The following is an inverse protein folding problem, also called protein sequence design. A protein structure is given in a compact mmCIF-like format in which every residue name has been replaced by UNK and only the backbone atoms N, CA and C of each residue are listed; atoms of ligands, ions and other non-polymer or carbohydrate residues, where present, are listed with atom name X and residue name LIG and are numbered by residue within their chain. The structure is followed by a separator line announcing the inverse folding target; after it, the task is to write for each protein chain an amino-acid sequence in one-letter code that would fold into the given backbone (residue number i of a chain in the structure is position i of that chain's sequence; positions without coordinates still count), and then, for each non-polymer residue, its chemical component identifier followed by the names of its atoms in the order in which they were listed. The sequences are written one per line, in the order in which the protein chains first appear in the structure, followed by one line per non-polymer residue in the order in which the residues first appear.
data_IF_115434370207
#
_entry.id   IF_115434370207
#
_cell.length_a   1.000
_cell.length_b   1.000
_cell.length_c   1.000
_cell.angle_alpha   90.00
_cell.angle_beta   90.00
_cell.angle_gamma   90.00
#
_symmetry.space_group_name_H-M   'P 1'
#
loop_
_entity.id
_entity.type
_entity.pdbx_description
1 polymer ?
#
# COMPACT_ATOMS: atom_id res chain seq x y z
N UNK A 1 4.97 14.26 45.43
CA UNK A 1 4.50 13.23 46.75
C UNK A 1 2.81 13.08 46.75
N UNK A 2 2.58 11.64 46.58
CA UNK A 2 1.27 11.63 45.95
C UNK A 2 0.04 11.67 47.04
N UNK A 3 -0.70 11.83 46.32
CA UNK A 3 -2.18 12.90 47.27
C UNK A 3 -2.59 11.47 47.82
N UNK A 4 -3.19 12.39 49.29
CA UNK A 4 -3.97 11.71 50.17
C UNK A 4 -5.00 10.59 49.77
N UNK A 5 -5.92 10.86 49.05
CA UNK A 5 -6.61 10.07 48.66
C UNK A 5 -5.94 8.24 47.70
N UNK A 6 -4.96 8.75 46.92
CA UNK A 6 -4.50 7.70 46.11
C UNK A 6 -3.80 6.56 47.49
N UNK A 7 -2.90 7.58 48.92
CA UNK A 7 -2.33 6.66 49.52
C UNK A 7 -3.05 5.44 50.56
N UNK A 8 -4.73 5.83 50.64
CA UNK A 8 -5.48 5.27 50.92
C UNK A 8 -6.07 4.17 50.51
N UNK A 9 -6.51 4.34 49.01
CA UNK A 9 -7.17 3.57 48.28
C UNK A 9 -6.09 2.58 47.80
N UNK A 10 -4.99 3.00 47.06
CA UNK A 10 -3.64 2.25 46.21
C UNK A 10 -2.72 1.44 47.96
N UNK A 11 -2.40 2.45 48.76
CA UNK A 11 -1.29 1.85 49.65
C UNK A 11 -1.99 1.14 50.90
N UNK A 12 -3.22 1.49 51.40
CA UNK A 12 -4.00 0.21 52.27
C UNK A 12 -5.18 -0.06 51.39
N UNK A 13 -5.25 0.09 50.57
CA UNK A 13 -5.67 -0.95 49.77
C UNK A 13 -7.64 -0.87 50.33
N UNK A 14 -7.84 0.79 50.48
CA UNK A 14 -9.53 0.91 51.29
C UNK A 14 -10.09 1.18 49.73
N UNK A 15 -11.38 -0.52 49.74
CA UNK A 15 -12.01 0.03 47.96
C UNK A 15 -13.03 0.80 48.60
N UNK A 16 -13.33 1.20 50.06
CA UNK A 16 -14.72 2.15 50.25
C UNK A 16 -14.17 3.68 50.05
N UNK A 17 -12.64 3.87 49.98
CA UNK A 17 -12.41 5.52 49.45
C UNK A 17 -11.85 5.78 48.15
N UNK A 18 -12.38 4.50 47.24
CA UNK A 18 -11.95 4.34 45.73
C UNK A 18 -13.00 5.64 45.43
N UNK A 19 -13.99 5.71 44.98
CA UNK A 19 -15.41 6.28 44.63
C UNK A 19 -14.84 8.02 44.81
N UNK A 20 -14.32 8.64 46.13
CA UNK A 20 -14.15 9.89 46.21
C UNK A 20 -12.87 10.43 45.09
N UNK A 21 -11.92 9.41 44.85
CA UNK A 21 -11.00 9.88 43.59
C UNK A 21 -11.73 11.06 42.26
N UNK A 22 -12.67 10.59 42.16
CA UNK A 22 -13.56 10.99 41.16
C UNK A 22 -14.04 12.33 41.69
N UNK A 23 -13.90 12.72 42.53
CA UNK A 23 -14.85 13.99 43.28
C UNK A 23 -13.39 14.62 43.22
N UNK A 24 -12.39 14.61 42.83
CA UNK A 24 -11.14 15.24 42.78
C UNK A 24 -11.16 16.09 41.46
N UNK A 25 -10.15 17.68 41.43
CA UNK A 25 -10.33 17.88 40.02
C UNK A 25 -8.79 17.36 39.66
N UNK A 26 -8.73 17.10 38.50
CA UNK A 26 -7.33 16.71 37.60
C UNK A 26 -6.49 17.08 38.26
N UNK A 27 -6.63 18.40 38.13
CA UNK A 27 -5.24 19.27 38.31
C UNK A 27 -4.56 18.88 40.07
N UNK A 28 -5.45 18.48 40.73
CA UNK A 28 -5.03 18.09 41.97
C UNK A 28 -4.68 16.67 41.86
N UNK A 29 -4.34 15.78 41.40
CA UNK A 29 -4.15 14.30 41.24
C UNK A 29 -3.21 14.62 40.47
N UNK A 30 -2.68 15.65 39.15
CA UNK A 30 -2.10 15.51 38.17
C UNK A 30 -0.38 14.63 38.21
N UNK A 31 0.24 15.76 39.31
CA UNK A 31 1.51 15.14 40.20
C UNK A 31 1.61 13.94 40.44
N UNK A 32 0.22 13.87 41.01
CA UNK A 32 0.70 12.24 41.58
C UNK A 32 0.13 10.16 41.13
N UNK A 33 0.02 11.13 39.53
CA UNK A 33 -0.41 10.15 38.71
C UNK A 33 0.78 9.07 38.31
N UNK A 34 2.00 9.33 38.27
CA UNK A 34 3.57 8.20 38.33
C UNK A 34 3.56 7.84 39.31
N UNK A 35 3.44 8.24 40.24
CA UNK A 35 3.39 7.53 41.71
C UNK A 35 2.46 6.15 41.93
N UNK A 36 0.91 7.24 41.49
CA UNK A 36 -0.04 6.01 41.47
C UNK A 36 -0.16 5.15 40.18
N UNK A 37 0.58 4.92 39.23
CA UNK A 37 1.09 4.19 38.09
C UNK A 37 1.75 3.18 38.45
N UNK A 38 3.17 3.52 39.40
CA UNK A 38 3.90 2.47 40.26
C UNK A 38 3.79 2.04 40.86
N UNK A 39 2.51 2.19 42.12
CA UNK A 39 2.13 1.31 42.90
C UNK A 39 1.35 0.54 42.35
N UNK A 40 0.29 0.79 41.50
CA UNK A 40 -0.45 -0.59 40.81
C UNK A 40 0.50 -1.06 40.17
N UNK A 41 1.50 -1.21 39.33
CA UNK A 41 2.33 -2.15 38.88
C UNK A 41 2.96 -3.07 39.80
N UNK A 42 2.96 -2.36 41.56
CA UNK A 42 3.41 -3.34 42.42
C UNK A 42 2.24 -3.88 42.77
N UNK A 43 1.55 -3.64 42.85
CA UNK A 43 0.23 -4.41 43.14
C UNK A 43 -0.35 -5.42 42.58
N UNK A 44 -0.26 -5.30 41.52
CA UNK A 44 -0.43 -6.08 40.40
C UNK A 44 0.57 -7.41 39.80
N UNK A 45 1.58 -7.25 40.38
CA UNK A 45 2.80 -8.19 40.44
C UNK A 45 2.78 -8.92 41.66
N UNK A 46 1.89 -8.56 42.33
CA UNK A 46 1.92 -9.31 43.34
C UNK A 46 1.36 -11.07 43.11
N UNK A 47 1.87 -12.28 43.48
CA UNK A 47 1.46 -13.16 43.36
C UNK A 47 -0.08 -13.44 43.35
N UNK A 48 -1.01 -12.81 44.57
CA UNK A 48 -2.07 -13.45 44.54
C UNK A 48 -3.33 -12.40 44.17
N UNK A 49 -2.64 -11.25 43.05
CA UNK A 49 -3.35 -10.46 42.57
C UNK A 49 -4.98 -11.29 41.48
N UNK A 50 -4.14 -12.16 41.03
CA UNK A 50 -5.10 -12.95 40.11
C UNK A 50 -6.43 -13.58 40.85
N UNK A 51 -6.50 -13.83 42.07
CA UNK A 51 -7.21 -14.69 42.96
C UNK A 51 -7.97 -13.63 43.75
N UNK A 52 -6.98 -11.98 44.16
CA UNK A 52 -7.52 -11.33 45.19
C UNK A 52 -8.79 -10.05 44.40
N UNK A 53 -9.86 -10.43 44.47
CA UNK A 53 -11.04 -9.79 44.03
C UNK A 53 -10.64 -7.94 44.63
N UNK A 54 -10.25 -7.76 45.88
CA UNK A 54 -10.28 -6.70 46.56
C UNK A 54 -9.12 -5.59 45.75
N UNK A 55 -7.91 -6.16 45.30
CA UNK A 55 -6.69 -5.52 45.00
C UNK A 55 -7.26 -5.41 43.44
N UNK A 56 -7.91 -6.00 42.64
CA UNK A 56 -8.28 -6.42 41.63
C UNK A 56 -9.46 -4.98 41.24
N UNK A 57 -10.45 -4.89 42.05
CA UNK A 57 -11.17 -3.74 42.29
C UNK A 57 -10.96 -2.36 42.55
N UNK A 58 -9.49 -2.49 43.38
CA UNK A 58 -8.74 -1.17 43.51
C UNK A 58 -8.34 -0.76 42.23
N UNK A 59 -7.71 -1.45 41.24
CA UNK A 59 -6.73 -1.42 40.67
C UNK A 59 -7.22 -0.71 39.54
N UNK A 60 -8.40 -1.23 39.12
CA UNK A 60 -9.51 -0.94 38.04
C UNK A 60 -9.89 0.55 38.18
N UNK A 61 -10.25 0.51 39.46
CA UNK A 61 -11.01 1.66 39.80
C UNK A 61 -9.87 3.33 39.80
N UNK A 62 -8.75 3.13 40.14
CA UNK A 62 -7.65 3.66 39.84
C UNK A 62 -7.01 4.20 38.78
N UNK A 63 -7.33 3.13 37.66
CA UNK A 63 -6.38 2.75 36.21
C UNK A 63 -7.76 3.81 35.50
N UNK A 64 -8.70 3.54 35.65
CA UNK A 64 -10.16 4.44 35.18
C UNK A 64 -9.83 6.11 35.55
N UNK A 65 -9.65 6.11 36.86
CA UNK A 65 -9.15 7.67 37.01
C UNK A 65 -7.86 8.34 36.60
N UNK A 66 -7.14 7.50 37.01
CA UNK A 66 -6.03 7.63 35.89
C UNK A 66 -5.72 8.09 34.67
N UNK A 67 -6.28 7.23 33.52
CA UNK A 67 -6.53 7.30 32.47
C UNK A 67 -7.48 8.66 31.84
N UNK A 68 -8.25 9.14 32.70
CA UNK A 68 -9.08 10.04 32.37
C UNK A 68 -8.33 11.52 32.78
N UNK A 69 -7.95 11.38 33.70
CA UNK A 69 -7.02 12.70 34.35
C UNK A 69 -5.63 12.77 33.50
N UNK A 70 -5.57 11.78 32.69
CA UNK A 70 -4.55 11.90 31.83
C UNK A 70 -4.85 12.32 30.22
N UNK A 71 -6.00 12.19 30.01
CA UNK A 71 -6.77 12.58 28.68
C UNK A 71 -7.28 14.13 29.23
N UNK A 72 -8.07 14.45 30.15
CA UNK A 72 -8.46 15.52 30.70
C UNK A 72 -7.18 16.79 30.43
N UNK A 73 -6.32 16.38 31.31
CA UNK A 73 -5.47 17.49 31.45
C UNK A 73 -4.27 17.22 30.44
N UNK A 74 -4.45 16.37 29.47
CA UNK A 74 -2.99 16.50 28.33
C UNK A 74 -1.65 15.71 28.80
N UNK A 75 -1.51 15.47 29.64
CA UNK A 75 -0.45 14.97 30.54
C UNK A 75 0.31 14.25 30.45
N UNK A 76 0.39 12.85 29.05
CA UNK A 76 0.51 11.38 28.65
C UNK A 76 2.03 11.61 28.79
N UNK A 77 2.74 12.49 28.43
CA UNK A 77 4.14 12.45 28.15
C UNK A 77 4.64 12.44 29.28
N UNK A 78 4.00 13.21 30.37
CA UNK A 78 4.69 13.22 31.81
C UNK A 78 5.07 11.71 32.63
N UNK A 79 3.92 10.96 32.32
CA UNK A 79 3.74 9.69 32.44
C UNK A 79 3.69 8.84 31.64
N UNK A 80 3.89 8.72 30.49
CA UNK A 80 4.75 8.14 29.41
C UNK A 80 5.37 6.91 30.15
N UNK A 81 6.43 7.13 30.89
CA UNK A 81 7.46 5.87 31.11
C UNK A 81 6.33 4.88 32.33
N UNK A 82 6.08 5.17 33.06
CA UNK A 82 5.33 4.25 34.17
C UNK A 82 4.17 4.23 33.72
N UNK A 83 3.14 4.75 32.70
CA UNK A 83 1.86 3.97 31.88
C UNK A 83 2.82 2.74 31.02
N UNK A 84 3.34 2.84 30.20
CA UNK A 84 3.70 2.02 29.47
C UNK A 84 4.60 1.06 29.73
N UNK A 85 5.59 1.67 31.25
CA UNK A 85 6.21 0.49 32.07
C UNK A 85 5.29 -0.88 32.51
N UNK A 86 3.99 -0.31 33.17
CA UNK A 86 2.66 -0.78 33.54
C UNK A 86 1.78 -2.18 33.00
N UNK A 87 2.10 -1.34 31.46
CA UNK A 87 1.17 -1.58 30.37
C UNK A 87 2.50 -3.16 29.80
N UNK A 88 3.64 -2.83 30.10
CA UNK A 88 4.94 -4.01 29.27
C UNK A 88 4.76 -4.98 30.33
N UNK A 89 4.18 -4.71 31.63
CA UNK A 89 4.28 -5.88 33.28
C UNK A 89 3.06 -6.69 32.62
N UNK A 90 1.88 -6.32 32.12
CA UNK A 90 1.38 -7.36 32.09
C UNK A 90 1.06 -8.01 30.74
N UNK A 91 2.10 -8.68 29.87
CA UNK A 91 3.51 -8.98 29.50
C UNK A 91 3.25 -10.95 30.06
N UNK A 92 3.98 -10.43 31.41
CA UNK A 92 4.38 -11.71 31.73
C UNK A 92 3.34 -12.34 32.33
N UNK A 93 2.52 -11.61 32.36
CA UNK A 93 0.89 -12.78 32.79
C UNK A 93 0.06 -13.25 31.71
N UNK A 94 -0.61 -13.88 32.11
CA UNK A 94 -1.91 -14.25 31.26
C UNK A 94 -2.80 -13.55 30.70
N UNK A 95 -2.69 -13.50 29.30
CA UNK A 95 -3.53 -12.07 29.05
C UNK A 95 -5.08 -12.75 28.04
N UNK A 96 -4.81 -14.08 28.12
CA UNK A 96 -6.17 -14.70 27.53
C UNK A 96 -6.84 -15.75 28.41
N UNK A 97 -8.12 -15.64 28.51
CA UNK A 97 -8.98 -16.61 29.15
C UNK A 97 -8.45 -18.04 28.55
N UNK A 98 -9.17 -18.79 29.83
CA UNK A 98 -9.06 -20.32 29.22
C UNK A 98 -10.35 -20.74 29.38
N UNK A 99 -11.36 -20.48 28.55
CA UNK A 99 -12.53 -21.06 27.77
C UNK A 99 -13.73 -20.58 28.08
N UNK A 100 -13.83 -19.31 28.17
CA UNK A 100 -14.92 -17.92 27.45
C UNK A 100 -14.63 -16.64 27.77
N UNK A 101 -15.57 -15.86 27.12
CA UNK A 101 -14.79 -13.89 27.12
C UNK A 101 -15.09 -13.53 27.87
N UNK A 102 -14.48 -14.05 29.08
CA UNK A 102 -14.07 -13.15 30.34
C UNK A 102 -12.84 -13.21 30.23
N UNK A 103 -12.25 -11.50 30.27
CA UNK A 103 -10.95 -10.79 30.15
C UNK A 103 -10.43 -11.53 31.60
N UNK A 104 -8.83 -11.70 31.45
CA UNK A 104 -8.51 -11.85 32.85
C UNK A 104 -8.06 -10.42 33.55
N UNK A 105 -7.42 -10.35 34.78
CA UNK A 105 -7.37 -9.32 35.42
C UNK A 105 -6.10 -8.24 35.09
N UNK A 106 -5.46 -8.82 34.51
CA UNK A 106 -4.25 -8.29 33.31
C UNK A 106 -4.58 -7.71 32.19
N UNK A 107 -5.75 -8.44 31.61
CA UNK A 107 -5.94 -8.00 30.20
C UNK A 107 -7.04 -6.88 30.41
N UNK A 108 -7.62 -6.46 31.36
CA UNK A 108 -8.34 -5.34 31.73
C UNK A 108 -6.92 -4.23 31.73
N UNK A 109 -6.55 -4.38 32.45
CA UNK A 109 -5.70 -3.46 33.20
C UNK A 109 -4.87 -3.07 31.53
N UNK A 110 -4.29 -3.65 30.72
CA UNK A 110 -3.48 -3.94 29.24
C UNK A 110 -4.74 -2.76 28.55
N UNK A 111 -5.90 -3.51 28.85
CA UNK A 111 -7.35 -2.84 27.53
C UNK A 111 -7.18 -1.41 27.86
N UNK A 112 -7.17 -1.08 28.97
CA UNK A 112 -7.60 0.83 29.61
C UNK A 112 -6.35 1.34 29.17
N UNK A 113 -5.10 0.59 29.31
CA UNK A 113 -3.67 1.74 29.23
C UNK A 113 -3.88 1.78 27.23
N UNK A 114 -4.07 0.51 26.84
CA UNK A 114 -4.15 0.62 25.43
C UNK A 114 -5.33 2.10 24.61
N UNK A 115 -6.04 1.63 25.40
CA UNK A 115 -7.37 3.16 25.27
C UNK A 115 -6.94 3.98 25.47
N UNK A 116 -6.18 4.37 26.43
CA UNK A 116 -5.06 5.65 26.69
C UNK A 116 -4.20 5.69 25.31
N UNK A 117 -3.30 4.95 25.16
CA UNK A 117 -2.14 5.09 24.21
C UNK A 117 -2.99 5.52 22.81
N UNK A 118 -3.70 4.72 22.62
CA UNK A 118 -4.62 5.21 21.21
C UNK A 118 -4.83 6.09 21.38
N UNK A 119 -5.60 6.98 22.36
CA UNK A 119 -6.29 8.60 22.35
C UNK A 119 -4.50 9.56 21.82
N UNK A 120 -3.85 9.15 22.10
CA UNK A 120 -2.64 9.77 21.94
C UNK A 120 -1.42 9.23 20.61
N UNK A 121 -1.87 8.71 19.75
CA UNK A 121 -1.14 7.89 18.85
C UNK A 121 -0.27 8.92 18.01
N UNK A 122 -0.58 10.29 18.06
CA UNK A 122 0.37 11.33 17.48
C UNK A 122 1.57 12.30 18.06
N UNK A 123 1.52 11.53 19.64
CA UNK A 123 3.14 12.30 20.21
C UNK A 123 3.91 11.60 20.23
N UNK A 124 5.03 11.75 19.36
CA UNK A 124 6.29 10.87 19.27
C UNK A 124 7.37 10.48 20.35
N UNK A 125 7.07 11.41 21.35
CA UNK A 125 8.09 10.90 22.81
C UNK A 125 7.09 9.50 23.19
N UNK A 126 5.85 9.69 23.59
CA UNK A 126 4.34 8.50 23.75
C UNK A 126 4.85 7.39 23.16
N UNK A 127 4.79 7.52 21.70
CA UNK A 127 5.08 6.82 20.65
C UNK A 127 6.66 5.99 20.75
N UNK A 128 7.87 6.42 21.04
CA UNK A 128 8.88 5.81 21.39
C UNK A 128 8.98 4.87 22.25
N UNK A 129 7.96 4.72 23.17
CA UNK A 129 7.88 4.36 24.09
C UNK A 129 7.08 3.11 23.99
N UNK A 130 5.83 3.69 23.80
CA UNK A 130 4.86 2.45 23.22
C UNK A 130 4.92 1.50 22.19
N UNK A 131 5.08 1.69 20.68
CA UNK A 131 5.60 0.97 19.93
C UNK A 131 6.50 -0.28 20.41
N UNK A 132 7.38 -0.75 20.66
CA UNK A 132 8.09 -1.62 21.09
C UNK A 132 7.25 -2.64 21.89
N UNK A 133 6.25 -2.07 22.50
CA UNK A 133 5.75 -2.72 23.54
C UNK A 133 4.29 -3.47 23.12
N UNK A 134 3.58 -2.55 21.95
CA UNK A 134 2.74 -3.01 21.38
C UNK A 134 2.43 -3.74 20.64
N UNK A 135 4.13 -4.00 19.87
CA UNK A 135 4.68 -5.18 18.97
C UNK A 135 4.56 -6.23 19.46
N UNK A 136 5.10 -6.83 21.21
CA UNK A 136 4.73 -7.67 21.89
C UNK A 136 3.58 -8.11 22.08
N UNK A 137 2.50 -7.44 22.38
CA UNK A 137 1.26 -7.65 22.23
C UNK A 137 0.73 -8.22 20.95
N UNK A 138 1.04 -7.85 19.92
CA UNK A 138 0.38 -8.97 18.57
C UNK A 138 0.72 -10.13 19.05
N UNK A 139 1.53 -10.97 19.97
CA UNK A 139 1.50 -12.56 19.95
C UNK A 139 1.11 -12.84 21.23
N UNK A 140 1.62 -11.95 22.28
CA UNK A 140 0.56 -12.05 23.22
C UNK A 140 -0.37 -11.77 24.31
N UNK A 141 -1.13 -11.04 23.28
CA UNK A 141 -2.60 -10.20 23.53
C UNK A 141 -3.98 -11.52 23.31
N UNK A 142 -5.09 -11.11 24.06
CA UNK A 142 -6.02 -11.83 23.19
C UNK A 142 -6.58 -11.16 22.51
N UNK A 143 -7.71 -11.49 21.31
CA UNK A 143 -8.20 -10.99 20.08
C UNK A 143 -8.23 -9.38 20.04
N UNK A 144 -8.90 -9.07 21.30
CA UNK A 144 -9.29 -7.42 21.07
C UNK A 144 -8.24 -6.88 21.22
N UNK A 145 -7.24 -7.04 22.59
CA UNK A 145 -5.74 -6.56 22.44
C UNK A 145 -5.12 -7.26 21.09
N UNK A 146 -5.38 -7.60 20.59
CA UNK A 146 -4.57 -7.70 19.07
C UNK A 146 -5.00 -6.90 18.45
N UNK A 147 -6.33 -6.69 18.01
CA UNK A 147 -6.57 -5.33 17.14
C UNK A 147 -6.62 -4.37 17.69
N UNK A 148 -6.56 -4.29 18.58
CA UNK A 148 -6.38 -3.02 18.93
C UNK A 148 -4.77 -2.09 18.57
N UNK A 149 -3.74 -3.06 19.27
CA UNK A 149 -2.41 -2.96 18.84
C UNK A 149 -2.30 -2.50 17.18
N UNK A 150 -2.84 -3.49 16.19
CA UNK A 150 -2.76 -3.35 15.25
C UNK A 150 -3.57 -1.97 14.40
N UNK A 151 -4.58 -1.29 15.14
CA UNK A 151 -5.18 -0.09 14.77
C UNK A 151 -4.34 0.79 15.43
N UNK A 152 -3.89 0.93 16.56
CA UNK A 152 -2.23 1.46 16.72
C UNK A 152 -1.18 1.81 16.02
N UNK A 153 -0.58 0.47 15.72
CA UNK A 153 0.49 0.28 14.63
C UNK A 153 0.22 1.28 12.86
N UNK A 154 -1.12 0.80 13.17
CA UNK A 154 -1.42 1.61 11.56
C UNK A 154 -1.64 3.16 11.89
N UNK A 155 -1.81 3.57 12.87
CA UNK A 155 -2.04 5.07 13.05
C UNK A 155 -0.94 5.34 13.12
N UNK A 156 0.28 4.73 14.02
CA UNK A 156 1.28 5.17 14.13
C UNK A 156 2.42 5.52 12.87
N UNK A 157 2.30 4.53 11.81
CA UNK A 157 2.60 4.23 10.42
C UNK A 157 2.39 5.37 9.91
N UNK A 158 1.37 6.21 10.19
CA UNK A 158 1.30 7.30 9.21
C UNK A 158 1.72 8.56 9.80
N UNK A 159 2.02 8.81 10.89
CA UNK A 159 2.60 9.51 12.08
C UNK A 159 4.14 9.35 11.81
N UNK A 160 4.31 8.56 12.04
CA UNK A 160 6.18 8.60 12.44
C UNK A 160 6.82 6.85 11.90
N UNK A 161 6.63 6.59 10.83
CA UNK A 161 6.45 5.09 9.88
C UNK A 161 7.90 4.22 10.65
N UNK A 162 9.42 5.36 11.03
CA UNK A 162 11.01 5.28 11.56
C UNK A 162 10.71 4.19 12.55
N UNK A 163 9.63 4.69 13.11
CA UNK A 163 9.84 3.85 14.68
C UNK A 163 9.11 2.43 15.14
N UNK A 164 8.55 1.88 13.64
CA UNK A 164 8.34 0.65 13.68
C UNK A 164 9.09 -0.25 12.24
N UNK A 165 10.00 0.24 12.29
CA UNK A 165 10.93 -0.23 10.79
C UNK A 165 11.79 -1.41 11.41
N UNK A 166 12.27 -1.54 12.81
CA UNK A 166 13.08 -2.27 13.53
C UNK A 166 11.53 -3.05 13.97
N UNK A 167 10.71 -3.09 13.82
CA UNK A 167 9.56 -3.78 14.01
C UNK A 167 9.26 -4.79 12.76
N UNK A 168 9.39 -4.75 11.85
CA UNK A 168 8.84 -5.29 9.98
C UNK A 168 8.98 -6.55 10.48
N UNK A 169 10.00 -7.77 10.97
CA UNK A 169 10.10 -8.85 10.67
C UNK A 169 8.10 -9.21 11.65
N UNK A 170 8.57 -8.77 12.97
CA UNK A 170 7.31 -9.07 13.84
C UNK A 170 5.58 -8.94 13.12
N UNK A 171 5.73 -8.02 12.56
CA UNK A 171 4.82 -7.00 11.80
C UNK A 171 4.48 -8.18 10.78
N UNK A 172 5.39 -8.56 9.84
CA UNK A 172 4.90 -9.08 8.74
C UNK A 172 4.65 -10.86 9.16
N UNK A 173 5.54 -11.22 10.44
CA UNK A 173 4.58 -12.58 11.15
C UNK A 173 3.59 -12.72 11.43
N UNK A 174 2.66 -11.50 11.96
CA UNK A 174 1.59 -11.26 12.52
C UNK A 174 0.57 -11.93 11.41
N UNK A 175 0.98 -10.72 10.43
CA UNK A 175 0.12 -10.87 8.96
C UNK A 175 0.37 -12.31 8.63
N UNK A 176 1.04 -12.88 8.49
CA UNK A 176 1.47 -14.68 8.11
C UNK A 176 0.46 -14.94 8.79
N UNK A 177 0.45 -14.48 10.11
CA UNK A 177 -0.36 -15.63 11.10
C UNK A 177 -2.28 -15.20 10.87
N UNK A 178 -2.54 -14.40 10.04
CA UNK A 178 -3.93 -13.86 10.19
C UNK A 178 -4.06 -12.04 10.15
N UNK A 179 -3.11 -11.65 10.75
CA UNK A 179 -3.90 -10.46 11.30
C UNK A 179 -3.31 -9.35 9.70
N UNK A 180 -4.35 -9.57 8.66
CA UNK A 180 -4.43 -8.74 8.00
C UNK A 180 -4.65 -7.14 7.95
N UNK A 181 -4.92 -6.83 8.79
CA UNK A 181 -4.90 -5.32 8.94
C UNK A 181 -3.97 -4.41 8.66
N UNK A 182 -2.63 -5.26 9.51
CA UNK A 182 -1.19 -4.64 9.33
C UNK A 182 -0.59 -4.77 8.01
N UNK A 183 -1.23 -4.96 6.94
CA UNK A 183 -0.82 -5.01 5.73
C UNK A 183 -0.78 -3.34 5.16
N UNK A 184 -1.79 -2.55 5.62
CA UNK A 184 -1.69 -1.09 6.19
C UNK A 184 -0.51 -0.66 6.64
N UNK A 185 0.30 -1.11 7.35
CA UNK A 185 1.63 -0.72 7.54
C UNK A 185 2.99 -0.79 6.79
N UNK A 186 3.03 -1.99 5.86
CA UNK A 186 3.94 -2.32 5.33
C UNK A 186 4.51 -1.45 4.18
N UNK A 187 3.67 -0.35 3.74
CA UNK A 187 4.27 0.47 2.47
C UNK A 187 5.13 1.38 2.84
N UNK A 188 4.16 1.89 4.05
CA UNK A 188 5.14 3.13 5.01
C UNK A 188 6.69 2.62 5.44
N UNK A 189 6.76 1.36 6.17
CA UNK A 189 7.65 0.79 6.41
C UNK A 189 8.86 0.19 5.73
N UNK A 190 8.76 -0.27 4.21
CA UNK A 190 9.40 -0.95 3.15
C UNK A 190 10.40 0.03 2.96
N UNK A 191 10.33 1.23 2.72
CA UNK A 191 11.20 2.14 2.25
C UNK A 191 12.41 2.17 3.27
N UNK A 192 12.51 1.96 4.52
CA UNK A 192 13.20 1.97 5.60
C UNK A 192 13.83 0.69 5.94
N UNK A 193 12.65 -0.60 5.51
CA UNK A 193 13.63 -1.83 5.92
C UNK A 193 12.74 -2.81 5.21
N UNK A 194 13.38 -3.00 3.78
CA UNK A 194 12.77 -3.78 2.73
C UNK A 194 12.98 -5.36 2.99
N UNK A 195 13.89 -5.36 3.53
CA UNK A 195 14.43 -7.17 3.55
C UNK A 195 13.19 -7.92 4.15
N UNK A 196 13.11 -7.69 6.21
CA UNK A 196 12.18 -8.48 6.22
C UNK A 196 11.13 -8.98 5.39
N UNK A 197 10.42 -7.85 4.53
CA UNK A 197 9.40 -7.79 3.78
C UNK A 197 9.74 -8.58 2.44
N UNK A 198 10.48 -8.37 1.42
CA UNK A 198 11.42 -9.41 0.43
C UNK A 198 11.22 -10.50 0.67
N UNK A 199 12.04 -11.12 1.98
CA UNK A 199 12.10 -12.41 2.70
C UNK A 199 10.96 -13.40 2.47
N UNK A 200 9.76 -12.84 2.86
CA UNK A 200 8.32 -13.27 3.12
C UNK A 200 7.58 -12.88 1.80
N UNK A 201 7.54 -12.49 0.88
CA UNK A 201 7.17 -11.98 -0.85
C UNK A 201 6.31 -13.05 -0.63
N UNK A 202 6.92 -14.37 -0.88
CA UNK A 202 6.27 -15.27 -1.59
C UNK A 202 4.70 -15.94 -0.63
N UNK A 203 4.94 -15.42 0.69
CA UNK A 203 3.97 -15.90 1.44
C UNK A 203 2.51 -14.83 1.35
N UNK A 204 3.74 -13.65 0.91
CA UNK A 204 2.44 -12.39 1.28
C UNK A 204 1.92 -12.86 -0.29
N UNK A 205 2.30 -12.43 -1.09
CA UNK A 205 1.86 -13.12 -2.42
C UNK A 205 0.77 -13.85 -2.58
N UNK A 206 0.58 -15.39 -1.78
CA UNK A 206 -0.22 -16.25 -1.65
C UNK A 206 -1.23 -15.72 -1.00
N UNK A 207 -1.24 -14.50 -0.41
CA UNK A 207 -2.64 -14.12 0.61
C UNK A 207 -2.96 -13.09 -0.17
N UNK A 208 -2.97 -12.87 -1.43
CA UNK A 208 -3.73 -11.80 -2.22
C UNK A 208 -4.81 -12.51 -2.83
N UNK A 209 -5.19 -13.52 -3.39
CA UNK A 209 -6.48 -14.44 -3.89
C UNK A 209 -7.27 -15.10 -2.12
N UNK A 210 -6.62 -14.53 -1.19
CA UNK A 210 -7.75 -15.24 0.12
C UNK A 210 -8.23 -13.76 0.94
N UNK A 211 -7.11 -12.70 0.80
CA UNK A 211 -7.49 -11.48 1.00
C UNK A 211 -9.02 -11.25 0.51
N UNK A 212 -9.92 -9.91 1.75
CA UNK A 212 -11.14 -9.29 1.03
C UNK A 212 -10.65 -8.09 0.72
N UNK A 213 -11.44 -7.10 -0.08
CA UNK A 213 -10.70 -6.03 -0.95
C UNK A 213 -10.03 -4.73 -0.23
N UNK A 214 -10.47 -4.92 1.06
CA UNK A 214 -9.55 -3.48 1.35
C UNK A 214 -8.09 -4.61 1.94
N UNK A 215 -7.81 -5.41 2.51
CA UNK A 215 -6.36 -6.50 2.67
C UNK A 215 -6.01 -6.06 1.00
N UNK A 216 -6.17 -6.80 -0.12
CA UNK A 216 -6.11 -6.76 -1.24
C UNK A 216 -5.63 -5.52 -1.42
N UNK A 217 -6.23 -4.22 -1.69
CA UNK A 217 -5.63 -3.06 -2.45
C UNK A 217 -4.63 -2.96 -1.24
N UNK A 218 -4.18 -2.94 0.08
CA UNK A 218 -3.19 -2.76 0.69
C UNK A 218 -2.01 -3.30 0.46
N UNK A 219 -1.87 -4.56 -0.04
CA UNK A 219 -1.18 -5.33 -0.17
C UNK A 219 -0.62 -5.15 -1.67
N UNK A 220 -1.44 -4.61 -2.72
CA UNK A 220 -0.94 -4.03 -3.78
C UNK A 220 -0.34 -2.65 -3.98
N UNK A 221 -0.99 -1.93 -2.71
CA UNK A 221 0.09 -0.70 -2.49
C UNK A 221 1.20 -1.00 -1.83
N UNK A 222 1.84 -1.62 -1.36
CA UNK A 222 2.90 -2.51 -1.02
C UNK A 222 3.95 -3.27 -2.01
N UNK A 223 3.09 -3.63 -3.09
CA UNK A 223 3.42 -4.06 -4.06
C UNK A 223 3.83 -3.12 -5.37
N UNK A 224 3.08 -1.76 -4.98
CA UNK A 224 3.92 -0.75 -5.97
C UNK A 224 4.78 0.40 -5.63
N UNK A 225 5.15 0.34 -4.17
CA UNK A 225 6.05 1.10 -3.26
C UNK A 225 7.31 -0.11 -3.46
N UNK A 226 7.63 -1.00 -3.63
CA UNK A 226 8.22 -2.62 -3.53
C UNK A 226 8.90 -2.04 -5.21
N UNK A 227 7.85 -2.11 -6.05
CA UNK A 227 8.24 -2.10 -7.32
C UNK A 227 8.86 -0.73 -8.15
N UNK A 228 8.85 0.24 -7.85
CA UNK A 228 9.42 1.65 -7.62
C UNK A 228 11.11 1.48 -7.01
N UNK A 229 11.38 0.42 -6.17
CA UNK A 229 12.78 0.01 -5.87
C UNK A 229 13.93 -0.87 -6.75
N UNK A 230 13.09 -0.83 -8.11
CA UNK A 230 13.70 -1.42 -9.52
C UNK A 230 14.55 -2.62 -8.80
N UNK A 231 13.85 -3.73 -7.70
CA UNK A 231 14.51 -4.64 -7.75
C UNK A 231 13.72 -5.81 -8.44
N UNK A 232 15.20 -6.46 -9.57
CA UNK A 232 14.71 -7.84 -10.47
C UNK A 232 13.71 -8.85 -9.82
N UNK A 233 14.55 -9.22 -8.50
CA UNK A 233 13.97 -10.70 -8.23
C UNK A 233 12.39 -10.65 -7.56
N UNK A 234 12.20 -8.94 -6.64
CA UNK A 234 10.77 -8.44 -6.59
C UNK A 234 9.88 -8.45 -8.13
N UNK A 235 10.34 -8.35 -8.80
CA UNK A 235 9.75 -8.27 -10.26
C UNK A 235 9.62 -9.53 -10.61
N UNK A 236 10.17 -10.07 -10.59
CA UNK A 236 10.24 -11.81 -11.06
C UNK A 236 9.34 -12.67 -9.93
N UNK A 237 8.98 -12.19 -9.28
CA UNK A 237 7.85 -12.70 -8.32
C UNK A 237 6.35 -12.27 -8.00
N UNK A 238 6.82 -10.95 -8.34
CA UNK A 238 5.56 -10.54 -8.61
C UNK A 238 4.46 -10.73 -9.22
N UNK A 239 5.15 -10.31 -10.92
CA UNK A 239 4.45 -10.70 -12.00
C UNK A 239 3.77 -11.94 -12.18
N UNK A 240 3.95 -13.01 -12.15
CA UNK A 240 2.99 -14.04 -12.27
C UNK A 240 1.91 -14.16 -11.59
N UNK A 241 2.14 -13.68 -10.33
CA UNK A 241 0.87 -13.56 -9.46
C UNK A 241 -0.55 -12.35 -9.62
N UNK A 242 0.68 -10.91 -9.93
CA UNK A 242 -0.19 -9.80 -10.52
C UNK A 242 -1.00 -9.70 -11.68
N UNK A 243 -0.48 -10.62 -12.65
CA UNK A 243 -1.17 -11.19 -14.12
C UNK A 243 -2.66 -11.93 -13.71
N UNK A 244 -2.17 -12.76 -12.96
CA UNK A 244 -3.30 -14.20 -12.50
C UNK A 244 -4.09 -13.21 -11.72
N UNK A 245 -3.84 -12.41 -10.95
CA UNK A 245 -4.87 -11.75 -10.11
C UNK A 245 -6.17 -10.68 -10.99
N UNK A 246 -5.16 -10.36 -11.94
CA UNK A 246 -5.75 -9.05 -13.44
C UNK A 246 -7.18 -9.49 -13.53
N UNK A 247 -6.93 -10.89 -13.40
CA UNK A 247 -8.35 -11.35 -14.66
C UNK A 247 -9.28 -10.86 -14.08
N UNK A 248 -9.90 -11.62 -12.28
CA UNK A 248 -10.65 -11.14 -11.66
C UNK A 248 -10.97 -10.16 -10.91
N UNK A 249 -9.73 -8.93 -10.86
CA UNK A 249 -10.20 -8.38 -9.54
C UNK A 249 -10.60 -7.01 -9.72
N UNK A 250 -11.37 -6.34 -8.94
CA UNK A 250 -11.77 -4.77 -9.10
C UNK A 250 -10.44 -3.97 -9.03
N UNK A 251 -9.15 -4.48 -8.35
CA UNK A 251 -7.88 -3.18 -8.69
C UNK A 251 -6.92 -3.18 -9.40
N UNK A 252 -7.85 -3.20 -11.07
CA UNK A 252 -6.83 -3.43 -12.47
C UNK A 252 -6.40 -2.09 -12.61
N UNK A 253 -6.47 -1.39 -12.03
CA UNK A 253 -6.02 0.07 -12.47
C UNK A 253 -4.64 -0.31 -11.56
N UNK A 254 -4.28 -0.47 -10.22
CA UNK A 254 -2.96 -0.46 -9.54
C UNK A 254 -2.12 -1.73 -9.88
N UNK A 255 -3.26 -3.03 -10.46
CA UNK A 255 -2.30 -3.69 -10.80
C UNK A 255 -1.15 -3.13 -12.03
N UNK A 256 -2.21 -2.50 -13.15
CA UNK A 256 -1.50 -2.15 -14.30
C UNK A 256 -0.52 -1.40 -13.89
N UNK A 257 -0.61 -0.49 -12.88
CA UNK A 257 0.14 0.56 -12.89
C UNK A 257 1.75 -0.11 -12.03
N UNK A 258 1.45 -1.08 -11.52
CA UNK A 258 2.66 -1.70 -11.18
C UNK A 258 3.58 -2.69 -11.99
N UNK A 259 2.38 -3.30 -12.59
CA UNK A 259 2.99 -3.76 -14.06
C UNK A 259 3.97 -2.87 -15.17
N UNK A 260 2.86 -1.68 -15.50
CA UNK A 260 4.45 -0.35 -16.34
C UNK A 260 5.30 -0.27 -15.17
N UNK A 261 5.36 0.08 -14.06
CA UNK A 261 6.76 0.53 -13.85
C UNK A 261 7.66 -0.71 -13.31
N UNK A 262 7.23 -1.82 -13.51
CA UNK A 262 8.12 -3.13 -13.55
C UNK A 262 9.03 -3.61 -14.65
N UNK A 263 7.74 -2.92 -15.89
CA UNK A 263 8.05 -2.99 -17.25
C UNK A 263 9.33 -1.88 -17.86
N UNK A 264 9.06 -0.78 -16.99
CA UNK A 264 10.44 0.32 -17.09
C UNK A 264 11.69 -0.46 -16.87
N UNK A 265 12.02 -1.29 -15.82
CA UNK A 265 13.00 -1.78 -15.67
C UNK A 265 13.50 -2.95 -16.12
N UNK A 266 12.54 -4.49 -16.11
CA UNK A 266 12.73 -4.87 -16.06
C UNK A 266 11.72 -5.93 -17.04
N UNK A 267 11.47 -5.46 -18.73
CA UNK A 267 10.44 -5.69 -19.32
C UNK A 267 10.23 -7.04 -19.63
N UNK A 268 11.46 -7.73 -19.54
CA UNK A 268 11.62 -9.30 -19.71
C UNK A 268 10.43 -10.43 -18.82
N UNK A 269 10.54 -9.53 -17.33
CA UNK A 269 9.69 -10.54 -16.82
C UNK A 269 8.09 -10.29 -17.25
N UNK A 270 7.66 -9.89 -18.19
CA UNK A 270 6.75 -9.46 -18.83
C UNK A 270 6.47 -10.56 -19.93
N UNK A 271 7.05 -10.29 -20.60
CA UNK A 271 7.39 -10.71 -22.07
C UNK A 271 6.85 -12.50 -22.04
N UNK A 272 6.65 -13.10 -21.34
CA UNK A 272 5.91 -14.69 -21.75
C UNK A 272 4.34 -14.39 -20.91
N UNK A 273 3.98 -13.31 -20.40
CA UNK A 273 2.85 -12.87 -20.16
C UNK A 273 2.14 -12.16 -21.25
N UNK A 274 2.56 -11.80 -22.26
CA UNK A 274 2.04 -10.92 -23.33
C UNK A 274 0.41 -11.34 -24.05
N UNK A 275 0.34 -12.87 -23.96
CA UNK A 275 -0.57 -13.26 -24.69
C UNK A 275 -1.50 -13.13 -23.69
N UNK A 276 -1.60 -13.21 -22.36
CA UNK A 276 -2.54 -13.41 -21.09
C UNK A 276 -2.93 -11.26 -21.12
N UNK A 277 -2.19 -10.86 -21.49
CA UNK A 277 -2.45 -9.22 -21.03
C UNK A 277 -3.09 -8.66 -22.63
N UNK A 278 -2.88 -9.44 -23.57
CA UNK A 278 -3.39 -9.21 -24.96
C UNK A 278 -5.30 -9.05 -24.62
N UNK A 279 -5.45 -11.12 -23.37
CA UNK A 279 -6.47 -11.46 -23.85
C UNK A 279 -7.47 -10.71 -22.54
N UNK A 280 -7.07 -10.09 -21.99
CA UNK A 280 -7.47 -8.75 -20.91
C UNK A 280 -8.23 -7.69 -21.54
N UNK A 281 -6.80 -7.23 -22.73
CA UNK A 281 -7.01 -6.19 -23.23
C UNK A 281 -8.11 -5.66 -23.94
N UNK A 282 -8.05 -6.82 -24.80
CA UNK A 282 -9.72 -7.29 -25.47
C UNK A 282 -10.62 -7.43 -24.52
N UNK A 283 -10.89 -8.24 -23.58
CA UNK A 283 -12.28 -8.28 -22.83
C UNK A 283 -12.53 -6.83 -22.35
N UNK A 284 -11.27 -6.06 -21.52
CA UNK A 284 -11.51 -4.35 -21.18
C UNK A 284 -11.10 -3.84 -22.11
N UNK A 285 -11.33 -3.15 -23.20
CA UNK A 285 -10.78 -2.40 -24.22
C UNK A 285 -10.66 -0.99 -23.46
N UNK A 286 -11.04 -0.59 -22.29
CA UNK A 286 -10.63 0.98 -21.63
C UNK A 286 -9.06 0.83 -21.02
N UNK A 287 -8.49 -0.35 -20.97
CA UNK A 287 -7.03 -0.89 -20.57
C UNK A 287 -6.29 -0.61 -21.74
N UNK A 288 -6.36 -0.73 -22.64
CA UNK A 288 -5.38 -0.23 -24.01
C UNK A 288 -4.65 0.25 -23.63
N UNK A 289 -4.96 1.53 -23.22
CA UNK A 289 -3.64 2.50 -22.92
C UNK A 289 -2.98 2.08 -21.94
N UNK A 290 -3.00 1.31 -20.97
CA UNK A 290 -2.12 0.83 -20.10
C UNK A 290 -1.34 -0.69 -20.57
N UNK A 291 -2.09 -1.55 -21.39
CA UNK A 291 -1.25 -1.98 -21.74
C UNK A 291 -0.41 -1.62 -23.57
N UNK A 292 -0.99 -0.69 -23.97
CA UNK A 292 0.19 -0.04 -24.86
C UNK A 292 1.68 0.18 -24.18
N UNK A 293 1.89 0.60 -23.59
CA UNK A 293 2.26 1.40 -22.04
C UNK A 293 3.61 -0.25 -21.98
N UNK A 294 2.70 -1.19 -21.66
CA UNK A 294 3.52 -2.77 -21.45
C UNK A 294 4.54 -2.99 -22.48
N UNK A 295 3.30 -2.99 -23.68
CA UNK A 295 3.98 -3.42 -24.73
C UNK A 295 5.23 -2.53 -25.42
N UNK A 296 5.04 -1.48 -25.67
CA UNK A 296 6.15 -0.27 -26.08
C UNK A 296 7.58 -0.81 -25.12
N UNK A 297 7.09 -0.93 -23.91
CA UNK A 297 8.58 -1.10 -22.65
C UNK A 297 8.74 -2.39 -23.22
N UNK A 298 8.42 -3.68 -23.09
CA UNK A 298 8.62 -5.20 -23.81
C UNK A 298 9.49 -4.79 -25.31
N UNK A 299 8.26 -4.18 -26.05
CA UNK A 299 9.22 -3.87 -27.46
C UNK A 299 10.59 -2.94 -27.90
N UNK A 300 10.94 -2.33 -26.61
CA UNK A 300 12.54 -1.84 -26.34
C UNK A 300 13.75 -2.97 -26.01
N UNK A 301 13.32 -3.91 -26.10
CA UNK A 301 14.50 -5.12 -25.33
C UNK A 301 15.11 -5.00 -26.82
N UNK A 302 14.64 -5.73 -27.69
CA UNK A 302 15.44 -6.31 -28.62
C UNK A 302 14.62 -6.14 -30.20
N UNK A 303 15.12 -6.45 -31.51
CA UNK A 303 14.40 -6.01 -32.50
C UNK A 303 13.39 -7.24 -32.61
N UNK A 304 13.85 -8.65 -32.11
CA UNK A 304 12.42 -9.96 -32.22
C UNK A 304 10.93 -9.48 -31.24
N UNK A 305 11.41 -8.84 -30.11
CA UNK A 305 10.34 -8.04 -29.05
C UNK A 305 9.68 -6.98 -30.37
N UNK A 306 10.34 -6.16 -30.69
CA UNK A 306 10.19 -5.28 -31.49
C UNK A 306 8.80 -5.37 -32.33
N UNK A 307 9.59 -6.39 -33.22
CA UNK A 307 8.24 -6.72 -34.48
C UNK A 307 7.13 -7.22 -33.60
N UNK A 308 7.36 -8.37 -32.59
CA UNK A 308 6.13 -8.75 -32.12
C UNK A 308 5.02 -7.73 -31.57
N UNK A 309 5.93 -6.78 -30.75
CA UNK A 309 5.13 -5.52 -29.82
C UNK A 309 4.12 -4.83 -31.31
N UNK A 310 5.48 -4.43 -31.91
CA UNK A 310 4.49 -3.67 -32.99
C UNK A 310 3.37 -4.25 -33.55
N UNK A 311 3.45 -5.30 -34.14
CA UNK A 311 2.39 -6.02 -34.58
C UNK A 311 1.00 -5.94 -33.80
N UNK A 312 1.22 -6.62 -32.22
CA UNK A 312 -0.25 -5.73 -31.29
C UNK A 312 -0.07 -4.76 -31.65
N UNK A 313 0.39 -3.56 -31.51
CA UNK A 313 0.20 -1.78 -31.28
C UNK A 313 -0.63 -1.40 -32.38
N UNK A 314 -0.19 -1.89 -33.64
CA UNK A 314 -0.90 -1.56 -35.06
C UNK A 314 -2.05 -1.84 -35.51
N UNK A 315 -2.55 -3.37 -34.74
CA UNK A 315 -3.73 -3.92 -35.01
C UNK A 315 -4.57 -3.10 -33.87
N UNK A 316 -4.02 -3.53 -32.97
CA UNK A 316 -5.00 -1.91 -31.98
C UNK A 316 -5.57 -0.63 -32.45
N UNK A 317 -4.19 0.04 -33.18
CA UNK A 317 -4.75 1.39 -33.41
C UNK A 317 -5.32 0.71 -34.87
N UNK A 318 -5.25 0.34 -35.63
CA UNK A 318 -6.37 -0.29 -36.66
C UNK A 318 -7.82 -0.36 -36.16
N UNK A 319 -7.95 -0.72 -35.01
CA UNK A 319 -9.64 -1.49 -34.02
C UNK A 319 -10.12 -0.32 -33.09
N UNK A 320 -9.27 0.16 -32.41
CA UNK A 320 -9.64 1.09 -31.47
C UNK A 320 -10.55 2.62 -31.84
N UNK A 321 -10.94 2.61 -30.66
CA UNK A 321 -11.63 4.13 -30.86
C UNK A 321 -10.82 5.37 -30.78
N UNK A 322 -11.17 6.57 -30.97
CA UNK A 322 -10.20 7.57 -31.18
C UNK A 322 -9.75 8.37 -29.53
N UNK A 323 -10.55 7.68 -28.69
CA UNK A 323 -9.59 8.28 -27.76
C UNK A 323 -8.34 7.87 -26.97
N UNK A 324 -7.88 6.47 -27.43
CA UNK A 324 -6.76 5.34 -27.72
C UNK A 324 -5.51 6.14 -28.20
N UNK A 325 -5.79 5.81 -29.24
CA UNK A 325 -5.23 6.44 -30.76
C UNK A 325 -3.65 6.99 -30.30
N UNK A 326 -3.51 7.71 -29.62
CA UNK A 326 -2.60 8.98 -29.38
C UNK A 326 -1.79 8.11 -27.84
N UNK A 327 -2.02 7.76 -27.35
CA UNK A 327 -0.84 6.61 -26.67
C UNK A 327 -0.48 5.16 -27.74
N UNK A 328 -1.28 4.24 -28.51
CA UNK A 328 -0.69 4.09 -29.14
C UNK A 328 0.62 4.36 -30.45
N UNK A 329 0.40 5.27 -30.73
CA UNK A 329 1.23 5.94 -31.82
C UNK A 329 2.49 6.43 -30.93
N UNK A 330 2.15 6.76 -29.65
CA UNK A 330 3.39 7.40 -29.05
C UNK A 330 4.14 5.79 -28.71
N UNK A 331 4.09 4.61 -28.49
CA UNK A 331 4.42 3.74 -28.31
C UNK A 331 5.05 2.94 -29.88
N UNK A 332 4.04 2.76 -30.92
CA UNK A 332 4.79 2.57 -32.05
C UNK A 332 5.85 3.13 -32.49
N UNK A 333 5.77 5.04 -32.41
CA UNK A 333 6.70 5.85 -32.62
C UNK A 333 8.00 5.46 -32.42
N UNK A 334 7.95 5.53 -30.81
CA UNK A 334 9.37 4.95 -29.89
C UNK A 334 9.96 4.31 -30.03
N UNK A 335 9.31 3.12 -30.58
CA UNK A 335 9.57 0.87 -31.24
C UNK A 335 10.51 1.84 -32.09
N UNK A 336 10.04 2.55 -33.24
CA UNK A 336 10.24 2.49 -34.84
C UNK A 336 11.27 3.44 -34.62
N UNK A 337 11.31 4.25 -33.85
CA UNK A 337 12.96 5.42 -33.94
C UNK A 337 13.77 4.80 -32.69
N UNK A 338 13.50 3.62 -32.38
CA UNK A 338 14.72 2.96 -31.50
C UNK A 338 15.43 1.56 -32.80
N UNK A 339 14.38 1.07 -32.96
CA UNK A 339 14.67 0.19 -34.09
C UNK A 339 14.51 0.75 -35.75
N UNK A 340 14.87 1.62 -36.17
CA UNK A 340 14.77 1.98 -37.80
C UNK A 340 14.58 0.60 -38.90
N UNK A 341 15.49 -0.68 -38.71
CA UNK A 341 15.71 -1.20 -39.19
C UNK A 341 14.56 -2.58 -39.69
N UNK A 342 13.23 -1.83 -38.68
CA UNK A 342 12.03 -3.13 -38.88
C UNK A 342 11.51 -2.70 -39.96
N UNK A 343 10.89 -0.59 -40.22
CA UNK A 343 10.14 -0.58 -41.00
C UNK A 343 10.57 0.25 -42.29
N UNK A 344 12.29 0.23 -42.00
CA UNK A 344 13.42 0.76 -42.71
C UNK A 344 12.93 2.36 -42.64
N UNK A 345 13.65 3.02 -43.49
CA UNK A 345 13.73 4.76 -43.24
C UNK A 345 12.81 5.10 -43.79
N UNK A 346 11.89 4.74 -44.45
CA UNK A 346 10.36 5.74 -44.91
C UNK A 346 9.57 5.36 -43.38
N UNK A 347 10.09 4.43 -42.90
CA UNK A 347 8.68 4.28 -41.91
C UNK A 347 8.54 6.07 -41.37
N UNK A 348 9.64 7.00 -40.84
CA UNK A 348 9.22 7.79 -40.41
C UNK A 348 7.94 9.08 -41.24
N UNK A 349 8.30 8.80 -42.64
CA UNK A 349 7.44 9.54 -43.31
C UNK A 349 5.85 8.78 -43.05
N UNK A 350 5.29 7.83 -43.06
CA UNK A 350 4.03 7.21 -42.36
C UNK A 350 3.66 7.92 -41.56
N UNK A 351 3.87 8.41 -40.74
CA UNK A 351 3.44 9.34 -39.68
C UNK A 351 2.84 10.19 -40.16
N UNK A 352 3.16 11.10 -41.28
CA UNK A 352 3.18 12.40 -41.74
C UNK A 352 2.47 12.22 -43.12
N UNK A 353 2.27 10.69 -43.67
CA UNK A 353 1.17 11.27 -44.68
C UNK A 353 0.20 11.10 -44.16
N UNK A 354 -0.50 11.04 -43.11
CA UNK A 354 -1.77 10.70 -43.40
C UNK A 354 -2.44 11.25 -41.79
N UNK A 355 -3.46 11.71 -41.58
CA UNK A 355 -4.12 12.56 -40.02
C UNK A 355 -5.00 11.26 -39.88
N UNK A 356 -5.14 9.84 -40.58
CA UNK A 356 -6.31 8.58 -40.61
C UNK A 356 -5.14 8.01 -39.74
N UNK A 357 -5.48 7.56 -38.60
CA UNK A 357 -4.94 6.45 -37.79
C UNK A 357 -4.86 5.30 -38.37
N UNK A 358 -5.98 4.65 -39.30
CA UNK A 358 -6.32 3.57 -39.91
C UNK A 358 -5.89 3.68 -40.34
N UNK A 359 -5.41 4.50 -41.77
CA UNK A 359 -4.88 4.56 -42.94
C UNK A 359 -3.11 4.12 -42.62
N UNK A 360 -2.71 4.95 -41.09
CA UNK A 360 -1.42 4.85 -40.89
C UNK A 360 -1.41 3.29 -40.32
N UNK A 361 -2.11 2.86 -39.96
CA UNK A 361 -2.16 1.30 -38.96
C UNK A 361 -2.06 0.19 -40.78
N UNK A 362 -2.49 0.85 -41.49
CA UNK A 362 -2.69 -0.19 -42.69
C UNK A 362 -1.31 -0.46 -43.03
N UNK A 363 -1.01 1.10 -43.19
CA UNK A 363 0.67 1.43 -43.94
C UNK A 363 1.81 0.42 -43.06
N UNK A 364 1.47 0.52 -42.33
CA UNK A 364 2.93 -0.04 -41.17
C UNK A 364 2.45 -1.30 -40.75
N UNK A 365 1.18 -1.90 -41.09
CA UNK A 365 0.75 -3.49 -40.96
C UNK A 365 1.57 -3.79 -42.58
N UNK A 366 1.62 -3.21 -43.67
CA UNK A 366 2.40 -3.35 -44.77
C UNK A 366 3.69 -3.65 -45.01
N UNK A 367 4.05 -2.73 -43.92
CA UNK A 367 5.47 -2.69 -43.39
C UNK A 367 6.01 -3.74 -43.07
N UNK A 368 5.39 -3.92 -41.81
CA UNK A 368 5.68 -5.54 -41.13
C UNK A 368 5.50 -6.58 -41.55
N UNK A 369 4.27 -7.03 -42.20
CA UNK A 369 4.42 -8.38 -43.47
C UNK A 369 6.02 -8.30 -44.14
N UNK A 370 5.94 -7.00 -45.07
CA UNK A 370 7.45 -7.01 -46.23
C UNK A 370 8.50 -7.73 -45.36
N UNK A 371 8.59 -7.03 -44.26
CA UNK A 371 10.07 -7.73 -43.12
C UNK A 371 9.83 -8.89 -43.23
N UNK A 372 8.73 -9.32 -42.71
CA UNK A 372 8.88 -11.16 -42.49
C UNK A 372 8.87 -11.73 -43.61
N UNK A 373 8.24 -11.42 -44.77
CA UNK A 373 8.93 -12.46 -45.81
C UNK A 373 10.43 -12.38 -46.65
N UNK A 374 11.19 -11.81 -46.19
CA UNK A 374 12.69 -11.70 -46.26
C UNK A 374 12.93 -11.61 -47.56
N UNK A 375 11.55 -10.83 -48.35
CA UNK A 375 12.02 -10.56 -49.80
C UNK A 375 12.69 -8.48 -49.21
N UNK A 376 13.88 -8.90 -49.04
CA UNK A 376 14.94 -7.87 -49.56
C UNK A 376 14.94 -7.51 -50.95
N UNK A 377 14.09 -7.13 -51.93
CA UNK A 377 13.80 -7.17 -53.19
C UNK A 377 13.68 -5.94 -53.36
N UNK A 378 14.68 -4.88 -53.00
CA UNK A 378 14.61 -3.24 -53.54
C UNK A 378 13.72 -3.72 -54.65
N UNK A 379 12.32 -2.94 -55.10
CA UNK A 379 11.96 -2.68 -55.59
C UNK A 379 11.47 -1.07 -55.63
N UNK A 380 12.29 -0.64 -55.99
CA UNK A 380 12.59 0.80 -56.88
C UNK A 380 10.98 0.56 -57.46
N UNK A 381 10.55 2.42 -57.03
CA UNK A 381 9.33 2.79 -57.92
C UNK A 381 7.97 1.32 -57.66
N UNK A 382 7.26 1.72 -57.15
CA UNK A 382 5.90 1.79 -57.63
C UNK A 382 5.20 3.32 -56.96
N UNK A 383 5.55 4.01 -58.22
CA UNK A 383 4.52 5.91 -57.87
C UNK A 383 3.00 5.39 -57.56
N UNK A 384 2.96 5.93 -55.97
CA UNK A 384 1.57 5.75 -56.01
C UNK A 384 1.17 6.93 -56.11
N UNK A 385 0.97 7.35 -57.45
CA UNK A 385 -0.13 8.45 -57.43
C UNK A 385 -1.17 9.19 -56.31
N UNK A 386 -0.24 10.12 -55.34
CA UNK A 386 -1.71 10.62 -54.36
C UNK A 386 -2.41 11.96 -55.21
N UNK A 387 -3.39 11.61 -54.86
CA UNK A 387 -4.29 13.08 -55.49
C UNK A 387 -3.65 14.14 -55.25
N UNK A 388 -3.24 15.45 -55.48
CA UNK A 388 -3.08 16.94 -55.04
C UNK A 388 -4.20 17.30 -54.56
N UNK A 389 -4.70 17.37 -53.07
CA UNK A 389 -5.28 18.29 -52.70
C UNK A 389 -4.67 18.11 -50.64
N UNK A 390 -3.98 18.48 -50.05
CA UNK A 390 -3.21 18.14 -48.95
C UNK A 390 -2.59 19.73 -49.07
N UNK A 391 -3.19 21.07 -49.32
CA UNK A 391 -2.73 22.32 -48.33
C UNK A 391 -2.96 22.92 -47.44
N UNK A 392 -3.72 22.30 -46.99
CA UNK A 392 -4.75 23.26 -45.70
C UNK A 392 -4.58 22.08 -44.61
N UNK A 393 -4.21 21.20 -44.56
CA UNK A 393 -4.69 20.45 -43.09
C UNK A 393 -3.70 20.73 -42.04
N UNK A 394 -2.40 20.99 -42.35
CA UNK A 394 -1.65 20.69 -41.64
C UNK A 394 -1.35 22.03 -40.18
N UNK A 395 -1.95 23.03 -40.21
CA UNK A 395 -2.65 23.46 -39.30
C UNK A 395 -3.37 22.58 -38.40
N UNK A 396 -4.12 22.24 -38.45
CA UNK A 396 -4.97 21.85 -37.75
C UNK A 396 -5.18 20.45 -36.64
N UNK A 397 -3.91 20.00 -37.10
CA UNK A 397 -3.26 18.61 -36.54
C UNK A 397 -2.37 18.91 -35.26
N UNK A 398 -1.53 20.41 -35.53
CA UNK A 398 -0.92 20.41 -34.14
C UNK A 398 -1.24 21.20 -33.42
N UNK A 399 -2.62 22.08 -33.37
CA UNK A 399 -3.54 22.25 -32.40
C UNK A 399 -4.42 21.34 -31.94
N UNK A 400 -4.91 19.88 -32.52
CA UNK A 400 -5.85 19.00 -32.31
C UNK A 400 -4.97 18.06 -31.16
N UNK A 401 -3.30 17.75 -31.52
CA UNK A 401 -2.65 17.46 -30.40
C UNK A 401 -2.38 18.17 -29.22
N UNK A 402 -2.02 19.50 -29.21
CA UNK A 402 -1.91 20.20 -28.00
C UNK A 402 -3.20 20.19 -26.62
N UNK A 403 -4.64 19.82 -27.46
CA UNK A 403 -5.35 20.24 -27.31
C UNK A 403 -5.97 18.81 -26.41
N UNK A 404 -5.68 17.93 -27.37
CA UNK A 404 -5.83 15.99 -26.48
C UNK A 404 -4.50 15.52 -25.86
N UNK A 405 -3.57 16.24 -25.71
CA UNK A 405 -2.58 16.58 -24.47
C UNK A 405 -3.33 16.90 -23.40
N UNK A 406 -3.50 18.32 -23.40
CA UNK A 406 -4.35 18.85 -22.45
C UNK A 406 -5.55 18.10 -21.67
N UNK A 407 -6.60 17.14 -22.68
CA UNK A 407 -7.60 16.67 -21.99
C UNK A 407 -7.15 15.82 -21.28
N UNK A 408 -6.03 14.86 -21.80
CA UNK A 408 -5.54 13.57 -21.10
C UNK A 408 -4.82 13.41 -20.23
N UNK A 409 -4.32 14.93 -19.63
CA UNK A 409 -3.61 15.67 -18.46
C UNK A 409 -4.92 16.09 -17.49
N UNK A 410 -6.16 16.77 -18.10
CA UNK A 410 -7.32 16.72 -17.34
C UNK A 410 -8.33 15.60 -16.89
N UNK A 411 -8.33 14.70 -17.19
CA UNK A 411 -8.44 13.03 -17.29
C UNK A 411 -7.99 12.66 -16.08
N UNK A 412 -6.42 12.74 -16.24
CA UNK A 412 -5.84 11.99 -15.12
C UNK A 412 -5.76 12.65 -13.65
N UNK A 413 -5.99 14.05 -13.74
CA UNK A 413 -6.24 14.63 -12.26
C UNK A 413 -7.69 14.64 -12.12
N UNK A 414 -8.56 14.70 -12.56
CA UNK A 414 -10.25 14.16 -11.97
C UNK A 414 -9.91 12.60 -11.56
N UNK A 415 -9.48 11.94 -11.93
CA UNK A 415 -9.65 10.71 -11.26
C UNK A 415 -8.78 10.50 -10.27
N UNK A 416 -7.72 11.29 -10.13
CA UNK A 416 -6.48 11.16 -8.29
C UNK A 416 -8.09 12.23 -7.48
N UNK A 417 -8.86 12.62 -7.78
CA UNK A 417 -9.22 14.32 -7.37
C UNK A 417 -10.53 13.21 -6.18
N UNK A 418 -10.72 12.11 -6.93
CA UNK A 418 -12.35 12.00 -6.15
C UNK A 418 -12.19 11.03 -5.56
N UNK A 419 -11.18 10.41 -5.12
CA UNK A 419 -10.82 8.95 -4.15
C UNK A 419 -10.38 9.61 -2.81
N UNK A 420 -9.80 10.67 -2.71
CA UNK A 420 -9.34 11.60 -1.49
C UNK A 420 -10.09 11.98 -0.24
N UNK A 421 -10.75 11.37 -0.26
CA UNK A 421 -12.14 11.42 1.01
C UNK A 421 -13.46 10.80 1.23
N UNK A 422 -12.53 9.43 1.86
CA UNK A 422 -12.86 8.42 2.57
C UNK A 422 -12.13 7.82 3.50
N UNK A 423 -11.99 8.00 4.99
CA UNK A 423 -11.35 7.31 6.24
C UNK A 423 -10.60 5.96 5.59
#
# INVERSE_FOLDING_TARGET
MMHQLFRLVLGQKDLSRAGDLFSLDDSEIEDSLTEALEQIKIISSSSDYQTNNNDQAVVEICITRITTAIRETGSIEKHAKSLVGLWDSCLEHNLRALGKDEDTPYSKIASDITSCILQNYNQPPVMALAVPIAVKFLHRGNKDLCKNMSNYLSLASITKADLLADHTEVIVKSILQGNAMLLRVLPAVYEKQPQPINRHLPELLALLAQLEEPGQYHLLRLLHVAAKRKQIEVAQKCVPVLIRHLKDSTHTDIILNILIEIAGYEPLALNSFLPMLKEIGERFPYLIGQMARIYGAVGHVDEERARSCLTYLVSQLANMEHSFHHILLLEIKSITDTFVSILGPQSRDIFRMSNSFTTIARLLSRQLENAKTGSSRIKTSAEVEFPEKMGEAKLTAAENEDHEKLQVKKLGFAHCAHKGHEF
#
